data_IF_258708745063
#
_entry.id   IF_258708745063
#
_cell.length_a   1.000
_cell.length_b   1.000
_cell.length_c   1.000
_cell.angle_alpha   90.00
_cell.angle_beta   90.00
_cell.angle_gamma   90.00
#
_symmetry.space_group_name_H-M   'P 1'
#
loop_
_entity.id
_entity.type
_entity.pdbx_description
1 polymer ?
#
# COMPACT_ATOMS: atom_id res chain seq x y z
N UNK A 1 -3.43 -6.07 -3.85
CA UNK A 1 -3.58 -6.42 -1.97
C UNK A 1 -2.90 -7.03 -1.29
N UNK A 2 -2.88 -8.13 -1.57
CA UNK A 2 -1.96 -9.31 -1.02
C UNK A 2 -0.81 -9.77 -1.51
N UNK A 3 0.29 -10.60 -1.25
CA UNK A 3 1.81 -11.13 -1.96
C UNK A 3 0.79 -12.38 -2.79
N UNK A 4 -0.22 -12.89 -2.28
CA UNK A 4 -0.66 -14.14 -2.70
C UNK A 4 -1.48 -13.60 -4.15
N UNK A 5 -1.95 -12.48 -4.18
CA UNK A 5 -2.12 -11.69 -6.06
C UNK A 5 -0.93 -12.02 -7.07
N UNK A 6 0.02 -11.94 -6.63
CA UNK A 6 1.08 -11.99 -7.10
C UNK A 6 1.23 -13.31 -7.55
N UNK A 7 0.97 -13.97 -8.85
CA UNK A 7 1.53 -14.87 -9.75
C UNK A 7 2.10 -15.14 -10.98
N UNK A 8 2.75 -15.79 -11.60
CA UNK A 8 3.21 -15.62 -12.67
C UNK A 8 3.04 -15.25 -13.87
N UNK A 9 1.58 -14.80 -13.92
CA UNK A 9 1.08 -13.97 -15.16
C UNK A 9 1.04 -12.30 -14.73
N UNK A 10 0.96 -12.32 -13.11
CA UNK A 10 1.31 -10.85 -13.04
C UNK A 10 2.77 -11.02 -13.23
N UNK A 11 3.66 -11.18 -12.94
CA UNK A 11 5.27 -10.88 -13.25
C UNK A 11 5.24 -11.09 -14.56
N UNK A 12 4.67 -12.19 -15.48
CA UNK A 12 5.18 -11.70 -17.37
C UNK A 12 4.49 -9.94 -17.83
N UNK A 13 3.11 -9.94 -16.87
CA UNK A 13 2.77 -8.69 -17.50
C UNK A 13 3.26 -7.11 -16.72
N UNK A 14 3.81 -7.23 -15.69
CA UNK A 14 4.82 -6.34 -15.39
C UNK A 14 5.89 -6.09 -16.05
N UNK A 15 6.25 -7.61 -15.63
CA UNK A 15 7.52 -7.47 -17.17
C UNK A 15 7.65 -6.36 -18.21
N UNK A 16 6.52 -7.42 -19.32
CA UNK A 16 6.44 -6.86 -20.54
C UNK A 16 6.48 -5.37 -20.39
N UNK A 17 5.59 -4.71 -19.36
CA UNK A 17 5.17 -3.87 -19.39
C UNK A 17 6.96 -2.71 -19.11
N UNK A 18 7.20 -2.78 -18.15
CA UNK A 18 8.55 -2.14 -18.17
C UNK A 18 9.52 -2.35 -19.11
N UNK A 19 10.04 -3.70 -19.79
CA UNK A 19 10.34 -3.71 -20.75
C UNK A 19 9.84 -2.66 -22.00
N UNK A 20 8.97 -2.34 -22.08
CA UNK A 20 8.15 -1.49 -22.82
C UNK A 20 8.67 0.18 -22.40
N UNK A 21 9.10 0.54 -21.29
CA UNK A 21 9.65 1.84 -21.02
C UNK A 21 8.12 2.22 -19.23
N UNK A 22 6.79 1.56 -19.34
CA UNK A 22 6.58 2.18 -18.42
C UNK A 22 6.70 2.28 -16.84
N UNK A 23 6.66 3.05 -15.80
CA UNK A 23 6.68 3.21 -14.75
C UNK A 23 5.37 2.56 -14.05
N UNK A 24 5.81 1.62 -13.28
CA UNK A 24 4.87 0.52 -12.81
C UNK A 24 4.61 1.21 -10.98
N UNK A 25 3.64 1.75 -10.59
CA UNK A 25 2.59 1.99 -9.37
C UNK A 25 2.04 0.84 -9.17
N UNK A 26 1.74 0.92 -7.80
CA UNK A 26 1.15 -0.07 -6.69
C UNK A 26 0.20 1.09 -6.02
N UNK A 27 -1.20 0.50 -6.01
CA UNK A 27 -2.02 1.63 -4.76
C UNK A 27 -2.75 0.21 -4.20
N UNK A 28 -2.60 -0.13 -3.07
CA UNK A 28 -3.52 -0.73 -2.36
C UNK A 28 -4.08 -0.44 -1.35
N UNK A 29 -5.41 -0.85 -0.87
CA UNK A 29 -5.72 -0.29 0.32
C UNK A 29 -5.95 -1.00 1.16
N UNK A 30 -5.53 -0.79 2.77
CA UNK A 30 -5.42 -1.38 3.82
C UNK A 30 -6.71 -1.68 4.09
N UNK A 31 -6.76 -2.90 4.55
CA UNK A 31 -8.49 -3.86 4.41
C UNK A 31 -8.31 -4.71 5.93
N UNK A 32 -9.14 -4.84 6.70
CA UNK A 32 -8.57 -5.61 8.36
C UNK A 32 -9.27 -7.00 7.83
N UNK A 33 -8.02 -7.62 8.12
CA UNK A 33 -8.22 -9.29 7.77
C UNK A 33 -7.64 -9.66 6.50
N UNK A 34 -6.79 -8.58 5.86
CA UNK A 34 -6.61 -9.03 4.68
C UNK A 34 -5.10 -8.25 4.28
N UNK A 35 -4.33 -7.68 4.48
CA UNK A 35 -3.12 -6.81 5.17
C UNK A 35 -3.26 -5.56 6.12
N UNK A 36 -4.08 -6.22 7.09
CA UNK A 36 -3.92 -5.39 7.98
C UNK A 36 -2.86 -5.86 9.43
N UNK A 37 -1.98 -6.40 8.57
CA UNK A 37 -0.34 -7.06 9.74
C UNK A 37 0.90 -6.13 8.90
N UNK A 38 1.62 -5.85 10.19
CA UNK A 38 3.50 -5.88 9.19
C UNK A 38 3.57 -6.86 8.48
N UNK A 39 3.50 -7.93 8.76
CA UNK A 39 4.15 -9.33 7.81
C UNK A 39 3.61 -9.14 6.29
N UNK A 40 2.18 -9.30 6.15
CA UNK A 40 1.37 -9.53 5.08
C UNK A 40 1.48 -8.06 4.32
N UNK A 41 1.96 -6.57 4.78
CA UNK A 41 2.21 -4.97 4.24
C UNK A 41 3.88 -5.74 3.71
N UNK A 42 4.93 -6.34 4.68
CA UNK A 42 6.11 -6.35 4.49
C UNK A 42 6.31 -7.01 3.05
N UNK A 43 5.70 -8.51 3.42
CA UNK A 43 5.68 -9.04 1.91
C UNK A 43 5.64 -8.78 0.62
N UNK A 44 4.07 -8.24 0.55
CA UNK A 44 3.49 -7.11 -0.53
C UNK A 44 4.63 -6.28 -1.13
N UNK A 45 5.03 -5.36 0.19
CA UNK A 45 5.80 -4.65 -0.78
C UNK A 45 7.16 -4.73 -1.07
N UNK A 46 7.48 -6.24 -0.62
CA UNK A 46 9.15 -6.47 -1.24
C UNK A 46 8.37 -7.01 -2.20
N UNK A 47 7.80 -7.94 -2.37
CA UNK A 47 7.34 -8.55 -3.82
C UNK A 47 7.41 -7.81 -4.95
N UNK A 48 6.00 -6.59 -4.41
CA UNK A 48 5.99 -5.71 -5.60
C UNK A 48 7.50 -5.16 -6.31
N UNK A 49 8.36 -4.72 -4.86
CA UNK A 49 9.32 -3.82 -5.56
C UNK A 49 10.24 -4.73 -6.40
N UNK A 50 10.92 -5.85 -5.54
CA UNK A 50 12.30 -7.22 -6.13
C UNK A 50 11.53 -7.51 -7.14
N UNK A 51 10.27 -8.90 -6.44
CA UNK A 51 9.92 -9.67 -8.37
C UNK A 51 9.29 -8.95 -9.13
N UNK A 52 8.39 -7.77 -8.62
CA UNK A 52 7.45 -7.11 -10.09
C UNK A 52 7.99 -5.86 -10.59
N UNK A 53 8.90 -5.08 -9.88
CA UNK A 53 9.48 -3.75 -9.91
C UNK A 53 8.28 -3.13 -10.47
N UNK A 54 7.26 -3.06 -9.41
CA UNK A 54 6.24 -2.26 -9.60
C UNK A 54 6.52 -1.42 -7.73
N UNK A 55 6.59 -0.13 -8.06
CA UNK A 55 6.93 1.20 -6.85
C UNK A 55 5.56 0.72 -5.87
N UNK A 56 5.36 0.27 -4.57
CA UNK A 56 4.93 0.77 -3.54
C UNK A 56 4.02 1.89 -3.40
N UNK A 57 2.95 2.61 -4.06
CA UNK A 57 3.14 4.11 -4.28
C UNK A 57 1.88 4.61 -3.12
N UNK A 58 0.83 4.15 -3.25
CA UNK A 58 -0.08 4.67 -1.93
C UNK A 58 -0.72 3.04 -1.42
N UNK A 59 -0.79 3.42 -0.06
CA UNK A 59 -1.81 2.61 0.83
C UNK A 59 -2.83 3.57 1.30
N UNK A 60 -3.54 3.20 0.30
CA UNK A 60 -5.09 4.20 0.73
C UNK A 60 -5.51 3.26 2.06
N UNK A 61 -6.16 4.34 2.97
CA UNK A 61 -7.13 3.97 4.22
C UNK A 61 -8.44 3.94 3.46
N UNK A 62 -9.42 2.92 4.08
CA UNK A 62 -10.34 2.45 3.15
C UNK A 62 -11.47 3.43 3.60
N UNK A 63 -12.25 3.66 2.27
CA UNK A 63 -13.33 4.30 2.42
C UNK A 63 -14.44 3.85 2.76
N UNK A 64 -15.24 4.84 3.30
CA UNK A 64 -16.93 4.20 3.91
C UNK A 64 -17.79 3.79 2.72
N UNK A 65 -17.31 3.21 1.80
CA UNK A 65 -18.27 2.59 0.61
C UNK A 65 -18.84 1.58 1.45
N UNK A 66 -20.15 1.84 0.77
CA UNK A 66 -21.83 0.74 1.22
C UNK A 66 -21.27 -0.65 1.24
N UNK A 67 -21.28 -1.26 2.85
CA UNK A 67 -20.89 -2.74 2.79
C UNK A 67 -19.71 -3.05 3.45
N UNK A 68 -18.70 -2.26 3.12
CA UNK A 68 -17.39 -2.07 2.87
C UNK A 68 -16.89 -1.82 4.79
N UNK A 69 -18.11 -1.70 5.48
CA UNK A 69 -17.41 -0.99 6.77
C UNK A 69 -16.81 -1.77 7.75
N UNK A 70 -17.10 -3.49 7.58
CA UNK A 70 -16.18 -4.54 8.21
C UNK A 70 -15.35 -4.86 8.27
N UNK A 71 -14.82 -4.00 6.87
CA UNK A 71 -13.27 -4.46 6.40
C UNK A 71 -12.18 -2.96 6.66
N UNK A 72 -12.85 -2.22 7.61
CA UNK A 72 -12.12 -0.74 7.29
C UNK A 72 -11.83 -0.92 9.29
N UNK A 73 -9.98 -0.32 9.12
CA UNK A 73 -8.96 -0.35 10.27
C UNK A 73 -9.61 0.96 10.76
N UNK A 74 -9.20 1.40 12.43
CA UNK A 74 -9.29 2.96 12.61
C UNK A 74 -8.05 3.49 11.72
N UNK A 75 -7.96 4.63 11.43
CA UNK A 75 -6.78 5.58 11.22
C UNK A 75 -5.19 5.59 11.97
N UNK A 76 -5.31 5.39 12.98
CA UNK A 76 -4.81 4.97 14.59
C UNK A 76 -3.73 3.83 14.22
N UNK A 77 -4.86 2.73 13.89
CA UNK A 77 -4.43 1.35 13.42
C UNK A 77 -3.44 1.29 12.63
N UNK A 78 -3.48 1.69 11.23
CA UNK A 78 -2.74 2.50 9.97
C UNK A 78 -2.15 3.19 10.25
N UNK A 79 -1.76 4.01 11.09
CA UNK A 79 -0.84 4.81 11.00
C UNK A 79 0.69 4.19 11.85
N UNK A 80 0.13 3.59 12.98
CA UNK A 80 0.91 2.44 14.03
C UNK A 80 1.22 1.71 13.04
N UNK A 81 0.81 0.62 12.19
CA UNK A 81 1.29 0.09 11.03
C UNK A 81 2.36 0.56 10.28
N UNK A 82 2.19 1.71 9.48
CA UNK A 82 2.84 2.32 8.44
C UNK A 82 4.30 2.54 9.18
N UNK A 83 4.23 3.24 10.77
CA UNK A 83 5.04 3.51 11.23
C UNK A 83 6.21 2.53 11.48
N UNK A 84 5.91 1.17 11.92
CA UNK A 84 6.56 0.23 12.01
C UNK A 84 6.85 -0.40 10.96
N UNK A 85 6.05 -0.35 9.69
CA UNK A 85 6.83 -0.81 8.32
C UNK A 85 7.84 0.21 7.70
N UNK A 86 7.70 1.87 8.05
CA UNK A 86 8.84 2.41 7.31
C UNK A 86 10.30 1.78 8.37
N UNK A 87 10.28 1.12 9.26
CA UNK A 87 12.05 1.19 9.73
C UNK A 87 12.17 -0.36 9.38
N UNK A 88 11.46 -1.31 8.79
CA UNK A 88 11.38 -2.50 8.11
C UNK A 88 12.34 -2.75 6.67
N UNK A 89 11.54 -1.62 5.67
CA UNK A 89 11.42 -1.41 4.80
C UNK A 89 12.54 -0.16 4.02
N UNK A 90 13.45 -0.90 2.43
CA UNK A 90 14.00 0.01 1.58
C UNK A 90 13.00 1.72 1.89
N UNK A 91 13.38 2.59 1.90
CA UNK A 91 12.54 4.05 1.32
C UNK A 91 12.03 3.82 -0.05
N UNK A 92 12.37 2.91 -1.02
CA UNK A 92 11.61 2.83 -2.07
C UNK A 92 10.76 1.77 -2.08
N UNK A 93 10.48 0.79 -0.86
CA UNK A 93 9.44 0.07 -0.71
C UNK A 93 8.59 0.81 0.18
N UNK A 94 8.58 1.58 0.64
CA UNK A 94 7.61 2.44 1.57
C UNK A 94 6.35 3.22 0.56
N UNK A 95 5.38 2.38 0.93
CA UNK A 95 4.14 3.18 0.61
C UNK A 95 3.89 4.57 0.82
N UNK A 96 3.19 5.24 0.52
CA UNK A 96 2.86 6.88 1.49
C UNK A 96 0.71 6.23 1.71
N UNK A 97 1.03 6.28 3.13
CA UNK A 97 -0.47 6.16 3.58
C UNK A 97 -1.32 7.06 3.56
N UNK A 98 -2.53 7.21 2.96
CA UNK A 98 -2.94 8.46 2.50
C UNK A 98 -4.40 8.44 2.35
N UNK A 99 -5.63 9.13 2.81
CA UNK A 99 -6.71 8.83 2.86
C UNK A 99 -7.30 10.32 1.60
N UNK A 100 -8.22 9.43 0.88
CA UNK A 100 -9.25 10.28 0.21
C UNK A 100 -10.36 11.37 0.71
N UNK A 101 -10.27 12.05 0.27
CA UNK A 101 -11.35 13.48 1.20
C UNK A 101 -12.75 12.99 0.54
N UNK A 102 -13.90 13.40 0.76
CA UNK A 102 -14.70 13.35 0.11
C UNK A 102 -15.03 14.74 -1.06
N UNK A 103 -15.26 14.80 -1.73
CA UNK A 103 -16.24 16.03 -3.28
C UNK A 103 -14.39 16.26 -3.98
N UNK A 104 -13.68 15.41 -3.59
CA UNK A 104 -12.83 15.49 -4.59
C UNK A 104 -11.35 16.10 -3.88
N UNK A 105 -11.44 16.43 -2.75
CA UNK A 105 -10.04 16.80 -2.26
C UNK A 105 -8.91 16.31 -2.23
N UNK A 106 -8.84 15.27 -2.57
CA UNK A 106 -7.51 14.81 -3.46
C UNK A 106 -7.13 13.49 -1.96
N UNK A 107 -6.14 13.36 -2.39
CA UNK A 107 -5.21 12.14 -1.58
C UNK A 107 -4.27 12.71 -0.60
N UNK A 108 -4.81 13.21 1.02
CA UNK A 108 -4.28 13.46 1.97
C UNK A 108 -3.30 12.32 2.86
N UNK A 109 -1.76 12.83 2.75
CA UNK A 109 -0.80 11.90 3.38
C UNK A 109 -1.50 11.77 5.46
N UNK A 110 -1.50 10.95 5.65
CA UNK A 110 -1.98 10.69 7.10
C UNK A 110 -1.34 10.28 7.14
N UNK A 111 -0.62 9.20 7.11
CA UNK A 111 0.86 8.76 7.93
C UNK A 111 1.71 9.36 9.13
N UNK A 112 2.35 8.57 10.40
CA UNK A 112 2.92 9.20 11.16
C UNK A 112 3.68 10.81 11.30
N UNK A 113 3.63 11.53 12.47
CA UNK A 113 4.21 12.66 12.28
C UNK A 113 5.69 12.31 13.18
N UNK A 114 6.96 12.75 12.81
CA UNK A 114 8.39 11.84 12.91
C UNK A 114 9.54 13.10 13.31
N UNK A 115 8.24 14.77 13.49
CA UNK A 115 9.07 15.51 13.72
C UNK A 115 8.16 16.41 14.68
N UNK A 116 8.38 15.52 16.60
CA UNK A 116 8.15 16.58 17.38
C UNK A 116 8.66 17.90 17.73
N UNK A 117 7.71 18.65 17.95
CA UNK A 117 8.23 19.92 18.06
C UNK A 117 8.23 20.79 19.45
#
# INVERSE_FOLDING_TARGET
NHAREITGATEVACRTLRQAGFVLLNQSVLLKGVNDSIEALEELCRELMYRLGVKPYYLHHGDLARGMAHRRTTIAQGQALTEALRARLSGICNPVYVLDLPEGGGKVPIGPCHVEG
#
